data_IF_119581717059
#
_entry.id   IF_119581717059
#
_cell.length_a   1.000
_cell.length_b   1.000
_cell.length_c   1.000
_cell.angle_alpha   90.00
_cell.angle_beta   90.00
_cell.angle_gamma   90.00
#
_symmetry.space_group_name_H-M   'P 1'
#
loop_
_entity.id
_entity.type
_entity.pdbx_description
1 polymer ?
#
# COMPACT_ATOMS: atom_id res chain seq x y z
N UNK A 1 -11.68 -9.09 -11.13
CA UNK A 1 -10.11 -9.62 -10.61
C UNK A 1 -9.53 -10.62 -10.70
N UNK A 2 -9.05 -11.33 -11.45
CA UNK A 2 -8.59 -12.52 -11.02
C UNK A 2 -7.54 -12.76 -9.88
N UNK A 3 -7.75 -13.72 -9.22
CA UNK A 3 -6.78 -13.72 -7.94
C UNK A 3 -5.27 -13.39 -8.14
N UNK A 4 -4.54 -13.99 -9.34
CA UNK A 4 -3.37 -13.58 -9.26
C UNK A 4 -3.07 -12.87 -10.51
N UNK A 5 -4.08 -11.70 -10.66
CA UNK A 5 -3.49 -10.42 -11.00
C UNK A 5 -3.92 -9.45 -9.87
N UNK A 6 -4.29 -9.49 -9.05
CA UNK A 6 -4.27 -9.21 -7.39
C UNK A 6 -3.15 -8.81 -6.84
N UNK A 7 -2.80 -10.57 -6.81
CA UNK A 7 -1.00 -10.39 -6.62
C UNK A 7 -0.29 -9.30 -7.10
N UNK A 8 -0.10 -9.65 -8.63
CA UNK A 8 1.04 -9.21 -9.29
C UNK A 8 0.44 -7.49 -9.25
N UNK A 9 -0.58 -6.98 -8.86
CA UNK A 9 -1.30 -5.83 -8.73
C UNK A 9 -0.64 -5.01 -7.49
N UNK A 10 -0.96 -6.23 -6.48
CA UNK A 10 -0.52 -5.96 -5.24
C UNK A 10 0.94 -5.56 -4.71
N UNK A 11 1.64 -6.42 -5.54
CA UNK A 11 3.30 -6.18 -5.57
C UNK A 11 3.59 -5.05 -5.87
N UNK A 12 3.39 -4.73 -7.44
CA UNK A 12 4.01 -3.72 -7.64
C UNK A 12 3.16 -1.76 -7.05
N UNK A 13 2.07 -2.00 -6.30
CA UNK A 13 1.28 -0.94 -5.72
C UNK A 13 2.76 -0.95 -4.13
N UNK A 14 2.83 -2.01 -3.66
CA UNK A 14 3.59 -2.07 -2.28
C UNK A 14 5.18 -1.64 -2.97
N UNK A 15 5.37 -1.77 -4.09
CA UNK A 15 6.72 -1.39 -4.37
C UNK A 15 7.03 -0.25 -4.30
N UNK A 16 5.71 0.22 -5.37
CA UNK A 16 6.11 2.05 -5.53
C UNK A 16 5.80 2.01 -4.35
N UNK A 17 4.46 2.03 -3.20
CA UNK A 17 4.72 2.57 -1.81
C UNK A 17 5.90 2.46 -1.06
N UNK A 18 6.96 1.62 -1.27
CA UNK A 18 8.06 1.89 -0.68
C UNK A 18 9.11 2.52 -0.90
N UNK A 19 9.57 2.80 -2.28
CA UNK A 19 9.81 3.72 -2.95
C UNK A 19 9.73 5.38 -2.52
N UNK A 20 7.95 5.39 -2.63
CA UNK A 20 7.71 6.89 -2.02
C UNK A 20 8.28 6.97 -0.85
N UNK A 21 8.28 6.11 0.36
CA UNK A 21 8.63 6.02 1.69
C UNK A 21 10.08 6.36 1.69
N UNK A 22 10.76 5.67 1.12
CA UNK A 22 12.26 6.50 0.95
C UNK A 22 12.20 7.55 0.78
N UNK A 23 11.49 8.08 -0.30
CA UNK A 23 11.97 9.60 -1.31
C UNK A 23 11.32 10.44 -0.17
N UNK A 24 10.11 9.92 0.81
CA UNK A 24 9.72 11.12 1.69
C UNK A 24 10.58 11.31 2.72
N UNK A 25 10.79 10.10 3.39
CA UNK A 25 12.06 9.64 4.69
C UNK A 25 13.47 10.86 3.69
N UNK A 26 14.10 10.68 2.87
CA UNK A 26 14.59 11.47 2.23
C UNK A 26 14.89 13.06 2.27
N UNK A 27 13.73 13.70 1.78
CA UNK A 27 13.08 15.08 1.82
C UNK A 27 12.79 15.57 3.07
N UNK A 28 12.36 14.59 3.74
CA UNK A 28 11.73 15.09 5.41
C UNK A 28 13.20 15.41 5.82
N UNK A 29 14.17 14.99 5.68
CA UNK A 29 15.95 15.58 6.16
C UNK A 29 16.17 16.52 5.75
N UNK A 30 15.66 16.86 3.93
CA UNK A 30 16.14 18.25 3.80
C UNK A 30 15.64 19.38 3.35
N UNK A 31 14.24 19.38 4.15
CA UNK A 31 13.20 20.31 4.75
C UNK A 31 13.45 21.11 5.74
N UNK A 32 12.77 22.52 5.93
CA UNK A 32 12.90 23.28 7.11
C UNK A 32 11.75 22.55 8.06
N UNK A 33 11.90 23.04 9.82
CA UNK A 33 11.62 22.38 10.46
C UNK A 33 9.77 22.80 10.42
N UNK A 34 9.41 23.87 9.62
CA UNK A 34 7.92 24.43 9.38
C UNK A 34 7.46 22.63 8.74
N UNK A 35 8.08 22.07 7.12
CA UNK A 35 7.76 21.35 6.67
C UNK A 35 7.78 20.07 6.88
N UNK A 36 8.77 19.73 8.15
CA UNK A 36 8.87 18.45 8.56
C UNK A 36 7.65 17.55 8.82
N UNK A 37 7.17 18.48 9.68
CA UNK A 37 5.64 18.25 10.45
C UNK A 37 4.55 17.25 8.99
N UNK A 38 4.54 17.94 8.03
CA UNK A 38 3.46 17.48 7.19
C UNK A 38 4.20 16.43 6.05
N UNK A 39 5.75 16.46 5.78
CA UNK A 39 6.22 15.67 5.16
C UNK A 39 6.12 13.92 6.57
N UNK A 40 6.03 14.23 7.76
CA UNK A 40 5.79 13.09 8.33
C UNK A 40 4.60 12.10 8.61
N UNK A 41 3.93 13.32 8.43
CA UNK A 41 2.44 12.77 8.51
C UNK A 41 2.21 12.10 7.57
N UNK A 42 2.84 12.80 5.85
CA UNK A 42 2.83 11.91 4.64
C UNK A 42 3.35 10.18 5.01
N UNK A 43 4.68 10.85 5.64
CA UNK A 43 5.48 9.24 5.79
C UNK A 43 4.35 8.34 6.97
N UNK A 44 3.38 8.72 7.78
CA UNK A 44 2.91 7.80 8.55
C UNK A 44 1.92 6.99 7.96
N UNK A 45 1.12 7.69 7.11
CA UNK A 45 0.10 7.36 6.64
C UNK A 45 0.65 6.44 5.23
N UNK A 46 1.82 6.78 4.82
CA UNK A 46 2.29 5.64 3.49
C UNK A 46 2.79 4.22 4.32
N UNK A 47 3.16 4.62 5.25
CA UNK A 47 3.77 3.12 6.24
C UNK A 47 2.53 2.65 6.72
N UNK A 48 1.27 3.02 7.22
CA UNK A 48 0.37 2.31 7.43
C UNK A 48 -0.39 1.61 6.05
N UNK A 49 -0.72 2.27 5.09
CA UNK A 49 -0.59 1.64 3.65
C UNK A 49 0.40 0.33 3.28
N UNK A 50 1.29 0.41 3.83
CA UNK A 50 2.24 -0.49 3.97
C UNK A 50 1.82 -2.00 4.53
N UNK A 51 1.76 -1.76 5.55
CA UNK A 51 1.33 -2.84 6.56
C UNK A 51 0.09 -2.97 6.35
N UNK A 52 -1.19 -2.24 5.66
CA UNK A 52 -2.23 -2.75 5.53
C UNK A 52 -2.04 -3.94 3.98
N UNK A 53 -1.04 -3.48 3.49
CA UNK A 53 -1.25 -4.20 2.05
C UNK A 53 -0.04 -5.53 2.20
N UNK A 54 0.48 -5.81 3.08
CA UNK A 54 1.35 -6.60 3.73
C UNK A 54 0.15 -8.12 4.34
N UNK A 55 -0.51 -7.07 4.93
CA UNK A 55 -1.51 -8.12 5.09
C UNK A 55 -2.78 -8.68 4.50
N UNK A 56 -2.98 -7.81 3.48
CA UNK A 56 -4.06 -7.92 2.56
C UNK A 56 -3.27 -9.36 1.96
N UNK A 57 -2.06 -9.49 1.53
CA UNK A 57 -1.13 -9.99 0.77
C UNK A 57 -1.13 -11.87 1.75
N UNK A 58 -1.02 -11.44 3.09
CA UNK A 58 -0.82 -12.57 3.66
C UNK A 58 -2.36 -13.18 3.94
N UNK A 59 -3.39 -12.46 3.63
CA UNK A 59 -4.78 -12.93 4.01
C UNK A 59 -4.68 -13.75 2.68
N UNK A 60 -4.06 -13.05 1.34
CA UNK A 60 -4.17 -13.49 -0.09
C UNK A 60 -4.24 -14.75 -0.16
N UNK A 61 -2.46 -15.16 0.64
CA UNK A 61 -1.90 -16.41 0.11
C UNK A 61 -2.54 -17.81 1.08
N UNK A 62 -3.66 -17.56 2.10
CA UNK A 62 -4.21 -18.88 2.48
C UNK A 62 -5.63 -18.93 1.77
N UNK A 63 -5.96 -17.78 0.98
CA UNK A 63 -7.65 -17.75 0.39
C UNK A 63 -7.49 -19.55 -0.52
N UNK A 64 -8.73 -19.26 -0.54
CA UNK A 64 -9.59 -20.55 -1.48
C UNK A 64 -10.01 -19.51 -2.66
N UNK A 65 -10.56 -20.16 -3.59
CA UNK A 65 -10.92 -19.46 -4.82
C UNK A 65 -12.80 -18.68 -4.69
N UNK A 66 -12.89 -20.04 -3.62
CA UNK A 66 -14.36 -19.47 -3.31
C UNK A 66 -14.40 -18.34 -2.39
N UNK A 67 -13.41 -18.12 -1.76
CA UNK A 67 -13.33 -17.18 -0.28
C UNK A 67 -13.04 -16.05 -1.25
N UNK A 68 -12.11 -15.61 -2.49
CA UNK A 68 -11.50 -14.77 -3.20
C UNK A 68 -12.99 -14.13 -4.25
N UNK A 69 -13.45 -15.19 -4.61
CA UNK A 69 -15.19 -14.79 -5.20
C UNK A 69 -15.47 -13.28 -4.46
N UNK A 70 -15.36 -13.82 -3.11
CA UNK A 70 -16.75 -13.25 -2.15
C UNK A 70 -15.73 -11.76 -1.82
N UNK A 71 -14.49 -11.86 -1.79
CA UNK A 71 -13.76 -10.36 -1.23
C UNK A 71 -13.25 -9.55 -2.05
N UNK A 72 -13.11 -10.54 -3.76
CA UNK A 72 -12.38 -9.74 -4.80
C UNK A 72 -12.58 -8.02 -5.08
N UNK A 73 -13.78 -7.83 -4.38
CA UNK A 73 -14.23 -6.50 -4.74
C UNK A 73 -13.73 -5.57 -3.81
N UNK A 74 -13.63 -6.15 -2.58
CA UNK A 74 -13.32 -5.58 -1.64
C UNK A 74 -11.41 -5.16 -1.72
N UNK A 75 -11.09 -6.23 -1.64
CA UNK A 75 -9.48 -6.12 -2.31
C UNK A 75 -9.20 -5.01 -3.28
N UNK A 76 -9.83 -5.25 -4.47
CA UNK A 76 -9.76 -4.15 -5.62
C UNK A 76 -9.82 -3.31 -4.93
N UNK A 77 -10.74 -2.34 -4.01
CA UNK A 77 -11.21 -1.27 -3.91
C UNK A 77 -9.69 -0.37 -2.87
N UNK A 78 -9.81 -1.73 -2.46
CA UNK A 78 -8.61 -1.22 -1.21
C UNK A 78 -7.38 -0.99 -1.96
N UNK A 79 -6.77 -1.60 -3.19
CA UNK A 79 -5.61 -1.47 -4.13
C UNK A 79 -6.08 -0.10 -5.17
N UNK A 80 -7.00 0.26 -4.97
CA UNK A 80 -6.83 1.33 -6.00
C UNK A 80 -6.75 2.65 -5.19
N UNK A 81 -7.52 2.49 -4.09
CA UNK A 81 -6.93 3.43 -2.95
C UNK A 81 -5.58 3.77 -2.54
N UNK A 82 -4.92 2.65 -2.10
CA UNK A 82 -3.46 2.19 -1.39
C UNK A 82 -2.93 3.28 -3.00
N UNK A 83 -3.19 2.81 -4.67
CA UNK A 83 -2.01 3.19 -5.47
C UNK A 83 -2.76 4.96 -5.56
N UNK A 84 -3.31 5.22 -5.36
CA UNK A 84 -4.19 7.03 -5.41
C UNK A 84 -3.18 7.49 -4.06
N UNK A 85 -3.25 6.38 -3.06
CA UNK A 85 -2.15 7.56 -2.14
C UNK A 85 -0.50 7.81 -2.19
#
# INVERSE_FOLDING_TARGET
MKKEDFRLKAHSVLDEVINNIAEMEKKANEVSDDLKEEYNKKLERLKEIKLDLNKKLEDYEGMTESRWSVVKESFGEFLDKANKA
#
